data_IF_814758750033
#
_entry.id   IF_814758750033
#
_cell.length_a   1.000
_cell.length_b   1.000
_cell.length_c   1.000
_cell.angle_alpha   90.00
_cell.angle_beta   90.00
_cell.angle_gamma   90.00
#
_symmetry.space_group_name_H-M   'P 1'
#
loop_
_entity.id
_entity.type
_entity.pdbx_description
1 polymer ?
#
# COMPACT_ATOMS: atom_id res chain seq x y z
N UNK A 1 -15.63 -0.77 -28.64
CA UNK A 1 -15.88 -1.80 -27.69
C UNK A 1 -15.44 -0.99 -25.95
N UNK A 2 -16.17 -0.63 -25.54
CA UNK A 2 -15.76 0.00 -24.09
C UNK A 2 -15.95 -0.75 -22.86
N UNK A 3 -15.13 -1.76 -23.02
CA UNK A 3 -14.85 -2.58 -22.09
C UNK A 3 -13.95 -2.14 -21.01
N UNK A 4 -14.78 -1.19 -19.80
CA UNK A 4 -14.69 -1.12 -18.32
C UNK A 4 -14.27 -2.05 -17.64
N UNK A 5 -12.88 -1.82 -16.81
CA UNK A 5 -11.82 -2.91 -16.31
C UNK A 5 -13.47 -3.39 -15.36
N UNK A 6 -13.18 -4.90 -15.84
CA UNK A 6 -14.52 -6.03 -14.95
C UNK A 6 -14.24 -5.45 -13.67
N UNK A 7 -15.07 -5.78 -12.57
CA UNK A 7 -15.07 -5.31 -11.30
C UNK A 7 -14.06 -6.54 -10.78
N UNK A 8 -14.36 -7.93 -11.06
CA UNK A 8 -13.40 -8.85 -10.65
C UNK A 8 -11.95 -9.21 -10.73
N UNK A 9 -11.21 -8.05 -11.57
CA UNK A 9 -10.23 -7.99 -12.30
C UNK A 9 -9.85 -7.13 -11.11
N UNK A 10 -10.27 -5.78 -10.72
CA UNK A 10 -9.78 -5.05 -9.85
C UNK A 10 -9.76 -5.35 -8.37
N UNK A 11 -11.03 -6.42 -8.07
CA UNK A 11 -10.83 -6.97 -7.21
C UNK A 11 -9.58 -7.69 -6.62
N UNK A 12 -9.59 -8.86 -7.55
CA UNK A 12 -8.07 -9.60 -7.80
C UNK A 12 -6.95 -8.66 -7.63
N UNK A 13 -6.89 -7.73 -8.27
CA UNK A 13 -5.60 -7.08 -8.05
C UNK A 13 -5.30 -6.12 -7.00
N UNK A 14 -6.65 -5.72 -6.61
CA UNK A 14 -6.64 -4.93 -4.78
C UNK A 14 -5.91 -5.99 -3.66
N UNK A 15 -6.44 -7.43 -3.86
CA UNK A 15 -6.24 -8.46 -2.78
C UNK A 15 -4.65 -8.70 -3.59
N UNK A 16 -4.57 -9.26 -4.38
CA UNK A 16 -2.98 -9.65 -4.31
C UNK A 16 -1.85 -8.18 -3.87
N UNK A 17 -1.88 -7.04 -4.40
CA UNK A 17 -1.60 -6.25 -4.10
C UNK A 17 -1.76 -5.58 -2.38
N UNK A 18 -2.76 -6.28 -1.55
CA UNK A 18 -2.43 -6.53 -0.12
C UNK A 18 -1.38 -7.16 0.01
N UNK A 19 -1.69 -8.48 -0.45
CA UNK A 19 -0.95 -9.61 0.21
C UNK A 19 0.86 -9.27 0.05
N UNK A 20 1.13 -8.31 -0.90
CA UNK A 20 2.80 -8.16 -1.28
C UNK A 20 2.68 -6.96 0.03
N UNK A 21 1.87 -5.72 0.09
CA UNK A 21 2.55 -5.17 1.06
C UNK A 21 2.61 -5.80 2.07
N UNK A 22 1.67 -6.42 2.34
CA UNK A 22 1.74 -7.03 3.91
C UNK A 22 2.72 -8.22 4.21
N UNK A 23 3.74 -8.18 3.14
CA UNK A 23 4.87 -9.28 3.03
C UNK A 23 6.14 -7.99 3.13
N UNK A 24 5.51 -7.11 2.87
CA UNK A 24 6.70 -5.79 2.99
C UNK A 24 6.85 -5.09 4.03
N UNK A 25 5.56 -5.18 4.75
CA UNK A 25 5.23 -4.50 5.95
C UNK A 25 6.06 -5.34 7.01
N UNK A 26 5.53 -6.72 6.80
CA UNK A 26 6.24 -7.69 7.79
C UNK A 26 7.44 -8.25 8.00
N UNK A 27 8.08 -7.99 6.56
CA UNK A 27 9.57 -7.81 6.47
C UNK A 27 10.35 -6.94 7.03
N UNK A 28 9.61 -5.75 6.75
CA UNK A 28 10.37 -4.06 7.74
C UNK A 28 9.95 -4.36 9.10
N UNK A 29 8.95 -4.70 9.52
CA UNK A 29 8.76 -4.46 11.24
C UNK A 29 9.27 -5.97 11.79
N UNK A 30 10.37 -6.83 11.17
CA UNK A 30 10.75 -7.76 11.14
C UNK A 30 12.26 -7.71 11.72
N UNK A 31 12.70 -6.26 11.42
CA UNK A 31 13.88 -5.98 11.51
C UNK A 31 14.05 -4.50 12.51
N UNK A 32 13.05 -3.74 11.92
CA UNK A 32 12.66 -2.36 13.25
C UNK A 32 11.55 -1.93 13.92
N UNK A 33 11.37 -2.09 14.90
CA UNK A 33 10.44 -2.36 15.67
C UNK A 33 9.96 -0.81 16.12
N UNK A 34 8.53 -0.37 15.54
CA UNK A 34 8.54 0.92 15.68
C UNK A 34 8.06 1.68 16.99
N UNK A 35 8.14 0.79 18.00
CA UNK A 35 8.77 1.40 19.50
C UNK A 35 10.26 2.04 20.19
N UNK A 36 10.63 1.17 19.33
CA UNK A 36 12.51 1.01 19.37
C UNK A 36 12.52 2.74 18.80
N UNK A 37 12.15 2.82 17.09
CA UNK A 37 11.66 4.61 16.63
C UNK A 37 11.41 5.26 17.81
N UNK A 38 10.28 5.02 18.09
CA UNK A 38 9.31 6.33 19.19
C UNK A 38 10.16 6.45 20.09
N UNK A 39 11.44 5.46 21.15
CA UNK A 39 11.90 5.91 22.11
C UNK A 39 13.14 6.80 21.79
N UNK A 40 13.87 6.16 20.50
CA UNK A 40 15.14 6.88 19.91
C UNK A 40 14.73 8.51 19.48
N UNK A 41 13.38 8.66 19.27
CA UNK A 41 12.87 10.09 18.98
C UNK A 41 11.98 10.74 20.28
N UNK A 42 12.30 10.29 21.46
CA UNK A 42 12.01 10.10 22.78
C UNK A 42 10.14 11.14 22.28
N UNK A 43 9.51 10.05 21.94
CA UNK A 43 8.31 10.53 21.88
C UNK A 43 7.71 9.88 23.27
N UNK A 44 6.26 10.15 24.28
CA UNK A 44 5.93 9.96 25.12
C UNK A 44 4.70 8.96 24.68
N UNK A 45 5.20 7.70 24.16
CA UNK A 45 3.90 7.08 23.96
C UNK A 45 3.39 5.51 24.78
N UNK A 46 2.72 4.90 24.87
CA UNK A 46 1.68 3.66 24.65
C UNK A 46 2.18 2.53 23.72
N UNK A 47 3.39 1.81 24.28
CA UNK A 47 4.72 1.13 23.42
C UNK A 47 3.49 0.19 22.93
N UNK A 48 2.41 -0.98 23.59
CA UNK A 48 1.87 -1.09 22.79
C UNK A 48 0.83 -0.83 22.27
N UNK A 49 -0.31 0.31 22.24
CA UNK A 49 -0.81 0.86 21.13
C UNK A 49 0.15 1.60 19.70
N UNK A 50 0.82 2.09 20.33
CA UNK A 50 1.91 2.91 18.92
C UNK A 50 2.10 1.61 18.17
N UNK A 51 2.70 0.31 18.24
CA UNK A 51 2.72 -0.78 17.57
C UNK A 51 2.19 -0.83 16.50
N UNK A 52 0.61 -1.39 17.20
CA UNK A 52 -0.63 -1.87 16.48
C UNK A 52 -1.09 -0.04 15.74
N UNK A 53 -1.10 0.94 15.98
CA UNK A 53 -1.16 1.77 15.03
C UNK A 53 0.00 1.69 13.98
N UNK A 54 1.06 1.87 14.01
CA UNK A 54 2.02 1.74 13.29
C UNK A 54 2.06 0.82 12.00
N UNK A 55 1.92 -0.80 12.38
CA UNK A 55 1.65 -1.70 11.68
C UNK A 55 0.44 -1.21 10.76
N UNK A 56 -1.24 -1.11 11.19
CA UNK A 56 -1.86 -0.90 10.67
C UNK A 56 -1.89 0.60 9.42
N UNK A 57 -1.04 1.80 10.12
CA UNK A 57 -1.37 2.77 9.13
C UNK A 57 0.03 2.22 7.97
N UNK A 58 1.29 1.92 8.13
CA UNK A 58 1.92 1.44 7.30
C UNK A 58 0.81 0.51 6.37
N UNK A 59 0.40 -0.47 6.34
CA UNK A 59 -0.01 -1.51 6.11
C UNK A 59 -1.05 -0.55 4.77
N UNK A 60 -1.86 0.08 5.34
CA UNK A 60 -2.97 0.70 4.66
C UNK A 60 -2.49 1.90 3.83
N UNK A 61 -1.27 2.70 4.41
CA UNK A 61 -0.85 3.72 3.47
C UNK A 61 -0.24 3.36 1.68
N UNK A 62 0.93 2.18 2.80
CA UNK A 62 1.57 1.38 1.67
C UNK A 62 0.19 0.36 0.43
N UNK A 63 -0.51 -0.09 1.17
CA UNK A 63 -1.41 -0.30 -0.33
C UNK A 63 -2.60 0.29 -0.88
N UNK A 64 -3.15 1.71 -0.27
CA UNK A 64 -3.48 2.77 -0.70
C UNK A 64 -2.33 3.08 -2.02
N UNK A 65 -1.52 3.29 -1.44
CA UNK A 65 -0.26 4.01 -2.25
C UNK A 65 -0.04 3.23 -3.21
N UNK A 66 0.63 1.87 -3.46
CA UNK A 66 1.09 1.36 -4.28
C UNK A 66 -0.45 0.84 -5.56
N UNK A 67 -1.80 0.84 -4.82
CA UNK A 67 -3.26 0.72 -5.15
C UNK A 67 -3.22 1.59 -6.50
N UNK A 68 -2.99 3.13 -5.94
CA UNK A 68 -3.08 4.48 -6.75
C UNK A 68 -2.05 5.05 -7.95
N UNK A 69 -0.78 4.46 -7.48
CA UNK A 69 0.16 4.38 -8.06
C UNK A 69 0.09 3.02 -9.48
N UNK A 70 -0.47 2.22 -9.89
CA UNK A 70 -1.02 1.14 -10.68
C UNK A 70 -2.38 1.75 -11.22
N UNK A 71 -3.21 2.52 -10.75
CA UNK A 71 -4.17 3.15 -11.22
C UNK A 71 -3.62 4.31 -12.26
N UNK A 72 -2.60 4.63 -12.15
CA UNK A 72 -1.94 5.70 -11.98
C UNK A 72 -1.22 5.65 -13.78
N UNK A 73 -0.43 4.72 -13.51
CA UNK A 73 0.18 4.22 -14.57
C UNK A 73 -0.79 3.30 -15.69
N UNK A 74 -1.70 2.51 -15.65
CA UNK A 74 -2.84 2.40 -16.22
C UNK A 74 -3.94 3.21 -16.93
N UNK A 75 -3.80 4.37 -16.44
CA UNK A 75 -4.23 6.11 -16.57
C UNK A 75 -3.74 6.19 -17.84
N UNK A 76 -2.54 6.66 -17.84
CA UNK A 76 -1.36 7.48 -18.69
C UNK A 76 -1.35 5.96 -19.82
N UNK A 77 -1.21 4.63 -19.89
CA UNK A 77 -0.55 4.31 -20.65
C UNK A 77 -2.21 4.22 -21.61
N UNK A 78 -3.51 4.21 -21.05
CA UNK A 78 -4.60 4.32 -21.87
C UNK A 78 -4.75 5.75 -22.63
N UNK A 79 -4.30 6.55 -22.05
CA UNK A 79 -3.73 7.78 -22.50
C UNK A 79 -3.12 8.08 -23.78
N UNK A 80 -2.21 7.44 -23.36
CA UNK A 80 -0.72 7.07 -24.32
C UNK A 80 -1.52 6.67 -25.67
N UNK A 81 -1.79 5.61 -25.35
CA UNK A 81 -2.45 4.76 -26.99
C UNK A 81 -3.76 4.82 -27.33
N UNK A 82 -4.41 5.79 -26.81
CA UNK A 82 -5.64 6.70 -27.20
C UNK A 82 -5.28 7.60 -28.01
N UNK A 83 -3.70 8.27 -28.20
CA UNK A 83 -3.23 9.36 -28.69
C UNK A 83 -2.93 8.93 -30.00
N UNK A 84 -2.31 7.67 -30.25
CA UNK A 84 -1.73 6.90 -31.59
C UNK A 84 -2.93 6.23 -32.39
N UNK A 85 -4.20 6.71 -31.98
CA UNK A 85 -5.16 6.18 -32.89
C UNK A 85 -6.20 7.41 -33.56
#
# INVERSE_FOLDING_TARGET
>A
MNEGPSCKCVISFLWTNAMVVAAIVFLLFTFIDPVDVATAMMLDVDAGTFRIKAYVFSFLFLWVMFSASTFLNCYFTKLRDSKHT
#
